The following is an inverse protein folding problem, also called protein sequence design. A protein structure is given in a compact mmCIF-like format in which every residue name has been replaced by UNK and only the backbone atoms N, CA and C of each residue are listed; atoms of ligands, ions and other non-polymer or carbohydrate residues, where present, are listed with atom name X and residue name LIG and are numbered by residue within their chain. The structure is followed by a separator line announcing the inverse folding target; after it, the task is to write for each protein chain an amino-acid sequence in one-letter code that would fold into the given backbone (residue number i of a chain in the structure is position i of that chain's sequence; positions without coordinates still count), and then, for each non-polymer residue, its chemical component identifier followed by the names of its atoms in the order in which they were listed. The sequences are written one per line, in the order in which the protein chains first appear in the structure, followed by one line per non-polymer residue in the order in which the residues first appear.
data_IF_953227100864
#
_entry.id   IF_953227100864
#
_cell.length_a   1.000
_cell.length_b   1.000
_cell.length_c   1.000
_cell.angle_alpha   90.00
_cell.angle_beta   90.00
_cell.angle_gamma   90.00
#
_symmetry.space_group_name_H-M   'P 1'
#
loop_
_entity.id
_entity.type
_entity.pdbx_description
1 polymer ?
#
# COMPACT_ATOMS: atom_id res chain seq x y z
N UNK A 1 -4.90 2.75 -14.63
CA UNK A 1 -3.72 3.67 -14.69
C UNK A 1 -2.12 3.62 -15.65
N UNK A 2 -1.54 2.38 -15.26
CA UNK A 2 -0.64 1.73 -15.65
C UNK A 2 -0.74 2.27 -17.16
N UNK A 3 -1.42 1.28 -17.87
CA UNK A 3 -1.62 2.04 -19.38
C UNK A 3 -1.79 3.47 -19.91
N UNK A 4 -2.53 3.96 -19.18
CA UNK A 4 -2.19 6.11 -19.33
C UNK A 4 -1.21 6.32 -19.55
N UNK A 5 -0.32 5.61 -18.49
CA UNK A 5 1.12 6.11 -18.45
C UNK A 5 2.23 6.24 -19.07
N UNK A 6 1.99 4.52 -20.16
CA UNK A 6 2.70 3.91 -21.09
C UNK A 6 2.51 4.99 -22.48
N UNK A 7 1.37 4.86 -22.51
CA UNK A 7 1.19 5.61 -23.84
C UNK A 7 1.35 7.39 -23.76
N UNK A 8 1.86 7.51 -22.81
CA UNK A 8 2.26 9.07 -22.71
C UNK A 8 3.69 9.39 -22.23
N UNK A 9 4.47 10.44 -22.82
CA UNK A 9 5.71 10.52 -23.19
C UNK A 9 5.80 11.75 -22.53
N UNK A 10 4.89 12.24 -21.54
CA UNK A 10 4.94 13.17 -20.53
C UNK A 10 5.95 13.61 -19.46
N UNK A 11 6.86 15.02 -20.03
CA UNK A 11 8.28 15.37 -19.73
C UNK A 11 8.61 15.44 -18.29
N UNK A 12 6.95 15.82 -17.14
CA UNK A 12 7.60 16.60 -16.01
C UNK A 12 5.99 15.64 -14.66
N UNK A 13 6.51 15.73 -13.64
CA UNK A 13 5.41 15.16 -12.77
C UNK A 13 4.41 15.35 -12.39
N UNK A 14 3.87 17.05 -13.22
CA UNK A 14 2.98 17.34 -12.85
C UNK A 14 1.93 16.54 -13.97
N UNK A 15 2.76 16.85 -15.37
CA UNK A 15 1.48 16.04 -16.76
C UNK A 15 1.32 14.57 -15.92
N UNK A 16 2.30 13.48 -15.12
CA UNK A 16 2.35 12.38 -14.66
C UNK A 16 0.90 12.92 -13.71
N UNK A 17 0.60 13.34 -12.72
CA UNK A 17 -0.19 13.81 -11.93
C UNK A 17 -1.28 14.08 -12.53
N UNK A 18 -1.66 14.75 -13.55
CA UNK A 18 -2.96 14.78 -14.10
C UNK A 18 -3.52 13.93 -15.01
N UNK A 19 -2.61 12.87 -15.19
CA UNK A 19 -3.11 11.88 -16.33
C UNK A 19 -3.48 10.63 -15.19
N UNK A 20 -2.68 10.43 -14.01
CA UNK A 20 -3.76 9.59 -13.06
C UNK A 20 -5.08 10.39 -12.27
N UNK A 21 -5.00 11.69 -12.16
CA UNK A 21 -6.28 12.44 -11.49
C UNK A 21 -7.11 12.13 -12.47
N UNK A 22 -7.41 12.21 -13.79
CA UNK A 22 -8.27 12.27 -15.31
C UNK A 22 -8.74 10.97 -15.40
N UNK A 23 -7.12 10.22 -15.12
CA UNK A 23 -8.07 8.36 -15.03
C UNK A 23 -8.28 7.85 -13.98
N UNK A 24 -7.85 8.31 -12.53
CA UNK A 24 -9.29 7.95 -11.25
C UNK A 24 -10.31 8.66 -11.50
N UNK A 25 -10.73 10.06 -11.98
CA UNK A 25 -11.66 10.57 -12.25
C UNK A 25 -13.01 9.43 -13.38
N UNK A 26 -12.28 9.15 -14.31
CA UNK A 26 -13.12 8.57 -14.87
C UNK A 26 -13.02 6.86 -14.30
N UNK A 27 -12.64 6.32 -13.81
CA UNK A 27 -12.80 5.22 -12.86
C UNK A 27 -13.72 5.08 -12.07
N UNK A 28 -13.97 6.19 -11.29
CA UNK A 28 -14.77 6.67 -9.93
C UNK A 28 -15.85 6.87 -10.55
N UNK A 29 -16.27 8.05 -12.12
CA UNK A 29 -17.73 7.93 -12.56
C UNK A 29 -18.31 6.47 -12.85
N UNK A 30 -17.42 5.44 -13.36
CA UNK A 30 -18.22 4.31 -13.66
C UNK A 30 -18.56 3.25 -12.56
N UNK A 31 -17.70 3.54 -11.57
CA UNK A 31 -17.65 2.70 -10.16
C UNK A 31 -18.73 3.23 -9.52
N UNK A 32 -18.82 4.60 -9.56
CA UNK A 32 -20.51 5.47 -8.82
C UNK A 32 -21.75 4.78 -9.86
N UNK A 33 -21.73 4.90 -11.04
CA UNK A 33 -22.76 4.64 -12.16
C UNK A 33 -23.14 2.72 -11.41
N UNK A 34 -22.21 1.92 -11.52
CA UNK A 34 -22.64 0.21 -11.08
C UNK A 34 -22.85 0.47 -9.94
N UNK A 35 -22.30 1.11 -8.53
CA UNK A 35 -22.69 1.45 -7.66
C UNK A 35 -24.27 1.55 -7.43
N UNK A 36 -24.70 2.59 -8.23
CA UNK A 36 -26.13 3.23 -8.15
C UNK A 36 -26.69 2.31 -8.69
N UNK A 37 -26.51 1.65 -9.63
CA UNK A 37 -27.60 0.59 -10.11
C UNK A 37 -27.68 -0.87 -9.18
N UNK A 38 -26.61 -1.44 -8.95
CA UNK A 38 -26.85 -2.25 -7.85
C UNK A 38 -27.50 -1.91 -6.94
N UNK A 39 -27.34 -0.45 -6.19
CA UNK A 39 -28.19 -0.31 -5.00
C UNK A 39 -29.90 -0.45 -5.17
N UNK A 40 -30.11 0.43 -6.55
CA UNK A 40 -31.82 0.19 -7.15
C UNK A 40 -31.89 -0.83 -7.13
N UNK A 41 -30.96 -1.94 -7.91
CA UNK A 41 -31.75 -3.62 -7.82
C UNK A 41 -31.76 -3.76 -6.72
N UNK A 42 -31.11 -3.54 -5.31
CA UNK A 42 -31.22 -4.40 -4.10
C UNK A 42 -31.84 -3.90 -2.71
N UNK A 43 -32.96 -2.33 -4.15
CA UNK A 43 -33.89 -1.93 -3.19
C UNK A 43 -32.89 -1.23 -1.37
N UNK A 44 -31.78 -0.78 -1.70
CA UNK A 44 -30.88 -0.36 -0.34
C UNK A 44 -30.37 0.75 -1.04
N UNK A 45 -29.66 2.10 0.21
CA UNK A 45 -29.40 2.83 -0.57
C UNK A 45 -28.06 2.95 -0.56
N UNK A 46 -27.61 3.94 -2.02
CA UNK A 46 -26.30 4.10 -2.27
C UNK A 46 -25.51 4.08 -1.03
N UNK A 47 -24.28 3.43 -1.02
CA UNK A 47 -23.01 3.67 0.50
C UNK A 47 -22.15 4.67 0.03
N UNK A 48 -21.28 4.19 -0.24
CA UNK A 48 -19.67 4.72 -0.14
C UNK A 48 -18.45 4.15 -1.65
N UNK A 49 -18.45 4.91 -2.04
CA UNK A 49 -17.11 4.51 -3.25
C UNK A 49 -15.60 4.53 -2.78
N UNK A 50 -14.86 3.83 -2.60
CA UNK A 50 -13.52 3.37 -1.55
C UNK A 50 -12.75 3.75 -3.49
N UNK A 51 -11.68 4.56 -3.56
CA UNK A 51 -10.72 4.90 -4.34
C UNK A 51 -10.01 4.08 -4.47
N UNK A 52 -9.72 3.28 -3.53
CA UNK A 52 -8.24 2.38 -3.71
C UNK A 52 -7.56 1.79 -5.21
N UNK A 53 -6.82 1.89 -4.95
CA UNK A 53 -5.96 0.83 -6.54
C UNK A 53 -5.52 -0.20 -5.86
N UNK A 54 -6.43 -1.23 -5.62
CA UNK A 54 -5.69 -2.70 -5.30
C UNK A 54 -5.65 -3.41 -6.31
N UNK A 55 -4.03 -3.71 -6.32
CA UNK A 55 -3.53 -4.57 -7.40
C UNK A 55 -3.96 -6.31 -7.06
N UNK A 56 -3.80 -6.65 -7.88
CA UNK A 56 -3.90 -8.47 -7.97
C UNK A 56 -3.03 -9.13 -8.39
N UNK A 57 -2.34 -10.21 -8.47
CA UNK A 57 -1.18 -11.46 -8.79
C UNK A 57 -1.23 -11.23 -10.53
N UNK A 58 -2.29 -10.71 -11.14
CA UNK A 58 -2.40 -11.03 -12.70
C UNK A 58 -1.10 -9.67 -12.85
N UNK A 59 -0.45 -10.17 -14.54
CA UNK A 59 0.28 -9.17 -14.98
C UNK A 59 -0.24 -8.05 -15.86
N UNK A 60 -0.20 -6.89 -15.32
CA UNK A 60 -0.74 -5.67 -15.83
C UNK A 60 -1.58 -5.42 -14.90
N UNK A 61 -1.86 -5.94 -13.92
CA UNK A 61 -2.75 -5.18 -12.65
C UNK A 61 -1.70 -4.89 -11.28
N UNK A 62 -0.30 -3.90 -11.28
CA UNK A 62 0.07 -3.63 -10.21
C UNK A 62 0.38 -2.29 -10.10
N UNK A 63 0.28 -2.26 -8.57
CA UNK A 63 0.81 -0.85 -8.55
C UNK A 63 2.17 -0.64 -8.52
N UNK A 64 3.20 -1.52 -8.28
CA UNK A 64 4.48 -1.29 -8.58
C UNK A 64 4.87 -1.42 -9.94
N UNK A 65 4.28 -1.85 -11.00
CA UNK A 65 4.53 -1.24 -12.08
C UNK A 65 3.76 -0.35 -12.69
N UNK A 66 3.20 0.64 -11.97
CA UNK A 66 2.61 1.68 -11.92
C UNK A 66 3.40 2.67 -12.12
N UNK A 67 4.12 2.51 -10.54
CA UNK A 67 5.54 3.37 -9.94
C UNK A 67 6.29 3.30 -10.88
N UNK A 68 6.80 2.20 -11.50
CA UNK A 68 8.06 1.81 -12.58
C UNK A 68 7.81 2.81 -14.26
N UNK A 69 6.15 2.67 -14.37
CA UNK A 69 5.78 3.37 -15.44
C UNK A 69 6.06 5.19 -15.17
N UNK A 70 6.60 5.67 -14.15
CA UNK A 70 6.71 7.07 -13.63
C UNK A 70 8.00 7.27 -13.50
N UNK A 71 8.83 6.07 -13.71
CA UNK A 71 10.05 6.52 -14.46
C UNK A 71 11.09 6.01 -13.28
N UNK A 72 11.02 5.09 -12.65
CA UNK A 72 11.81 4.33 -11.75
C UNK A 72 11.82 2.62 -12.19
N UNK A 73 13.23 2.55 -11.85
CA UNK A 73 13.94 0.99 -12.67
C UNK A 73 13.02 -0.16 -11.86
N UNK A 74 12.69 0.25 -10.58
CA UNK A 74 11.74 -1.32 -9.40
C UNK A 74 11.37 -0.45 -8.11
N UNK A 75 10.36 -0.90 -8.40
CA UNK A 75 9.39 -0.31 -7.23
C UNK A 75 10.79 -1.01 -5.81
N UNK A 76 10.59 0.05 -4.60
CA UNK A 76 11.50 0.00 -3.43
C UNK A 76 12.91 0.80 -3.88
N UNK A 77 12.89 1.15 -4.98
CA UNK A 77 13.85 2.02 -5.22
C UNK A 77 14.03 3.45 -4.16
N UNK A 78 15.19 4.17 -4.54
CA UNK A 78 14.81 5.74 -4.51
C UNK A 78 13.99 6.42 -4.75
N UNK A 79 13.34 7.00 -4.60
CA UNK A 79 12.22 8.28 -5.36
C UNK A 79 10.97 7.31 -4.99
N UNK A 80 10.68 6.10 -4.95
CA UNK A 80 9.56 5.19 -4.74
C UNK A 80 8.53 5.52 -3.63
N UNK A 81 8.63 5.90 -2.72
CA UNK A 81 8.25 6.64 -2.02
C UNK A 81 7.76 7.93 -1.92
N UNK A 82 8.34 9.11 -3.04
CA UNK A 82 8.24 10.19 -3.61
C UNK A 82 6.51 9.71 -4.45
N UNK A 83 6.80 9.29 -5.77
CA UNK A 83 6.13 8.44 -6.61
C UNK A 83 4.73 8.30 -6.19
N UNK A 84 4.96 7.07 -5.10
CA UNK A 84 3.80 6.99 -4.65
C UNK A 84 2.22 7.54 -3.88
N UNK A 85 3.57 8.84 -3.42
CA UNK A 85 3.03 10.17 -2.07
C UNK A 85 2.19 10.51 -3.69
N UNK A 86 2.81 11.23 -4.40
CA UNK A 86 1.87 11.67 -5.96
C UNK A 86 0.64 10.93 -6.22
N UNK A 87 0.75 9.63 -6.56
CA UNK A 87 -0.18 8.71 -7.04
C UNK A 87 -1.19 9.05 -5.93
N UNK A 88 -1.04 8.60 -5.24
CA UNK A 88 -2.01 8.35 -4.09
C UNK A 88 -3.18 9.74 -3.67
N UNK A 89 -2.22 10.74 -3.86
CA UNK A 89 -2.46 12.13 -4.03
C UNK A 89 -3.21 12.74 -5.11
N UNK A 90 -2.82 12.06 -6.40
CA UNK A 90 -3.53 12.26 -7.29
C UNK A 90 -4.80 11.31 -7.62
N UNK A 91 -4.72 9.89 -7.01
CA UNK A 91 -6.03 9.43 -7.04
C UNK A 91 -7.23 9.83 -6.33
N UNK A 92 -6.86 10.41 -5.22
CA UNK A 92 -7.71 11.19 -3.96
C UNK A 92 -8.30 12.34 -4.84
N UNK A 93 -7.55 13.28 -5.32
CA UNK A 93 -8.41 14.48 -5.90
C UNK A 93 -8.96 13.82 -6.93
N UNK A 94 -8.99 12.89 -7.83
CA UNK A 94 -9.67 12.94 -9.02
C UNK A 94 -11.13 11.86 -8.89
N UNK A 95 -10.64 11.22 -7.28
CA UNK A 95 -11.83 10.46 -7.15
C UNK A 95 -12.82 11.27 -6.81
N UNK A 96 -12.12 12.43 -6.16
CA UNK A 96 -13.21 13.29 -4.85
C UNK A 96 -14.15 14.04 -5.87
N UNK A 97 -13.29 14.64 -6.70
CA UNK A 97 -13.81 15.21 -7.79
C UNK A 97 -15.40 14.28 -8.43
N UNK A 98 -14.74 13.09 -8.71
CA UNK A 98 -15.97 12.39 -9.21
C UNK A 98 -17.02 12.09 -8.46
N UNK A 99 -17.04 11.67 -7.27
CA UNK A 99 -18.26 10.89 -6.59
C UNK A 99 -18.17 12.66 -5.19
N UNK A 100 -19.30 12.28 -4.60
CA UNK A 100 -19.42 13.50 -3.48
C UNK A 100 -20.40 11.79 -1.93
N UNK A 101 -19.73 10.49 -2.87
CA UNK A 101 -19.95 9.98 -1.96
C UNK A 101 -18.44 8.50 -1.88
N UNK A 102 -17.48 9.43 -1.60
CA UNK A 102 -16.43 8.99 -1.73
C UNK A 102 -15.67 8.48 -0.20
N UNK A 103 -15.34 7.31 0.01
CA UNK A 103 -15.03 7.07 1.45
C UNK A 103 -13.67 5.79 1.85
N UNK A 104 -13.78 4.78 2.83
CA UNK A 104 -13.06 3.69 2.82
C UNK A 104 -11.40 4.48 2.90
N UNK A 105 -10.67 3.07 2.88
CA UNK A 105 -8.67 3.64 2.79
C UNK A 105 -8.73 4.33 1.59
N UNK A 106 -9.41 4.84 0.23
CA UNK A 106 -9.16 5.64 -0.64
C UNK A 106 -7.80 6.06 -1.30
N UNK A 107 -6.97 5.08 -1.25
CA UNK A 107 -5.28 5.00 -1.38
C UNK A 107 -4.81 3.73 -2.67
N UNK A 108 -3.87 3.79 -2.54
CA UNK A 108 -2.41 2.92 -3.40
C UNK A 108 -2.68 1.40 -2.04
N UNK A 109 -2.87 0.19 -2.64
CA UNK A 109 -3.17 -1.08 -1.73
C UNK A 109 -1.36 -1.21 -2.17
N UNK A 110 -0.26 -1.74 -1.07
CA UNK A 110 1.00 -2.29 -1.34
C UNK A 110 1.21 -3.77 -0.32
N UNK A 111 0.02 -4.56 -1.19
CA UNK A 111 0.13 -6.49 -0.74
C UNK A 111 1.18 -7.12 -1.23
N UNK A 112 2.52 -7.38 -0.46
CA UNK A 112 3.65 -7.86 -1.17
C UNK A 112 2.76 -9.17 -1.76
N UNK A 113 2.17 -10.08 -1.46
CA UNK A 113 1.85 -11.38 -2.22
C UNK A 113 0.82 -11.04 -3.11
N UNK A 114 0.42 -9.58 -3.22
CA UNK A 114 -1.00 -9.57 -4.20
C UNK A 114 -0.31 -8.70 -5.67
N UNK A 115 0.43 -8.08 -5.25
CA UNK A 115 1.16 -7.21 -6.46
C UNK A 115 1.95 -7.41 -7.38
N UNK A 116 2.17 -8.59 -8.09
CA UNK A 116 3.35 -9.04 -9.19
C UNK A 116 4.52 -8.20 -9.22
N UNK A 117 4.45 -7.15 -9.11
CA UNK A 117 5.83 -6.31 -9.63
C UNK A 117 6.27 -6.25 -8.21
N UNK A 118 5.51 -5.91 -7.14
CA UNK A 118 6.21 -5.79 -5.68
C UNK A 118 6.83 -7.30 -5.12
N UNK A 119 6.29 -8.28 -5.76
CA UNK A 119 6.59 -9.70 -5.81
C UNK A 119 8.41 -10.10 -6.46
N UNK A 120 8.59 -9.24 -7.11
CA UNK A 120 9.61 -9.45 -7.85
C UNK A 120 10.70 -8.45 -7.39
N UNK A 121 10.06 -7.19 -6.92
CA UNK A 121 10.88 -6.69 -6.18
C UNK A 121 11.78 -6.64 -4.95
N UNK A 122 10.37 -7.82 -4.35
CA UNK A 122 10.97 -8.12 -2.97
C UNK A 122 11.99 -9.23 -3.04
N UNK A 123 11.73 -10.30 -3.95
CA UNK A 123 12.51 -11.21 -4.32
C UNK A 123 14.04 -11.18 -4.83
N UNK A 124 14.14 -9.96 -5.79
CA UNK A 124 15.67 -9.26 -5.65
C UNK A 124 16.03 -8.35 -4.86
N UNK A 125 15.74 -8.47 -3.38
CA UNK A 125 15.82 -7.82 -2.47
C UNK A 125 16.00 -6.16 -2.22
N UNK A 126 15.61 -5.68 -3.35
CA UNK A 126 15.22 -4.12 -3.89
C UNK A 126 14.31 -3.60 -2.90
N UNK A 127 13.40 -4.20 -2.76
CA UNK A 127 11.66 -3.88 -1.73
C UNK A 127 12.06 -4.70 -1.20
N UNK A 128 12.32 -3.41 0.37
CA UNK A 128 12.68 -4.48 1.92
C UNK A 128 11.27 -4.04 2.72
N UNK A 129 11.91 -4.83 3.94
CA UNK A 129 11.02 -4.44 4.45
C UNK A 129 10.74 -2.83 5.55
N UNK A 130 12.03 -1.85 5.71
CA UNK A 130 11.99 -0.49 5.85
C UNK A 130 11.47 0.01 5.04
N UNK A 131 11.98 -0.36 3.94
CA UNK A 131 10.92 0.48 2.24
C UNK A 131 9.82 0.13 2.23
N UNK A 132 9.52 -0.67 2.83
CA UNK A 132 8.03 -0.96 2.64
C UNK A 132 7.23 -0.36 4.26
N UNK A 133 7.59 -0.22 5.10
CA UNK A 133 7.45 0.76 6.49
C UNK A 133 7.39 2.58 5.84
N UNK A 134 8.72 2.89 4.97
CA UNK A 134 9.07 4.12 4.45
C UNK A 134 7.58 4.35 3.08
N UNK A 135 7.30 3.37 2.88
CA UNK A 135 6.02 3.68 2.03
C UNK A 135 4.66 3.89 2.89
N UNK A 136 4.54 3.10 3.52
CA UNK A 136 3.71 3.06 4.48
C UNK A 136 3.40 4.37 5.03
N UNK A 137 4.43 5.10 5.34
CA UNK A 137 4.25 6.60 5.62
C UNK A 137 3.35 7.59 5.03
N UNK A 138 3.44 7.41 3.62
CA UNK A 138 2.26 8.18 2.77
C UNK A 138 1.50 7.22 1.94
N UNK A 139 1.20 6.26 2.04
CA UNK A 139 0.61 5.64 1.89
C UNK A 139 -0.73 4.62 2.86
N UNK A 140 -2.11 4.78 2.15
CA UNK A 140 -3.24 4.63 3.26
C UNK A 140 -3.30 3.18 4.24
N UNK A 141 -2.78 2.24 3.54
CA UNK A 141 -3.27 0.69 4.02
C UNK A 141 -2.14 0.21 5.02
N UNK A 142 -0.75 0.43 4.86
CA UNK A 142 0.13 0.04 5.87
C UNK A 142 0.93 -1.23 5.52
N UNK A 143 1.19 -2.34 6.43
CA UNK A 143 2.50 -3.15 6.02
C UNK A 143 1.55 -4.24 5.93
N UNK A 144 1.45 -5.14 4.34
CA UNK A 144 -0.01 -5.77 3.55
C UNK A 144 0.77 -6.84 3.28
N UNK A 145 -0.08 -7.92 3.93
CA UNK A 145 0.60 -9.47 2.91
C UNK A 145 1.61 -9.67 3.09
N UNK A 146 2.72 -9.32 3.98
CA UNK A 146 4.16 -9.52 4.30
C UNK A 146 4.62 -10.72 4.78
N UNK A 147 5.35 -11.79 4.01
CA UNK A 147 5.79 -13.12 4.72
C UNK A 147 7.18 -12.61 5.31
N UNK A 148 7.44 -13.49 6.45
CA UNK A 148 8.64 -13.39 7.64
C UNK A 148 8.74 -14.49 7.61
N UNK A 149 10.26 -14.77 8.46
CA UNK A 149 10.66 -15.84 9.11
C UNK A 149 9.91 -16.07 10.00
N UNK A 150 9.81 -17.81 9.78
CA UNK A 150 8.81 -18.41 11.02
C UNK A 150 9.43 -18.26 12.16
N UNK A 151 10.63 -18.45 12.16
CA UNK A 151 11.37 -18.14 13.87
C UNK A 151 10.89 -16.34 14.43
N UNK A 152 10.70 -15.68 13.16
CA UNK A 152 10.69 -14.59 14.16
C UNK A 152 9.58 -14.28 15.19
N UNK A 153 10.78 -13.88 15.98
CA UNK A 153 9.94 -13.50 17.91
C UNK A 153 8.89 -12.65 17.89
N UNK A 154 8.11 -13.08 18.56
CA UNK A 154 6.78 -11.84 18.88
C UNK A 154 7.33 -10.95 19.23
N UNK A 155 8.23 -10.56 20.12
CA UNK A 155 8.84 -8.89 20.22
C UNK A 155 9.13 -8.24 19.38
N UNK A 156 9.59 -9.23 18.02
CA UNK A 156 9.95 -8.51 16.38
C UNK A 156 8.78 -8.04 15.99
N UNK A 157 7.63 -9.02 15.84
CA UNK A 157 6.51 -8.77 15.44
C UNK A 157 5.87 -7.64 15.96
N UNK A 158 5.87 -7.45 17.55
CA UNK A 158 5.05 -6.65 18.22
C UNK A 158 6.02 -5.26 17.80
N UNK A 159 6.89 -4.94 17.85
CA UNK A 159 8.19 -3.56 17.57
C UNK A 159 7.43 -3.71 15.65
N UNK A 160 7.40 -4.44 14.83
CA UNK A 160 6.93 -3.80 13.64
C UNK A 160 5.81 -3.26 13.82
N UNK A 161 4.72 -3.92 14.94
CA UNK A 161 3.63 -3.13 15.19
C UNK A 161 3.71 -2.24 15.58
N UNK A 162 4.52 -1.55 16.48
CA UNK A 162 4.50 -0.63 17.48
C UNK A 162 4.71 0.53 16.37
N UNK A 163 5.96 0.25 15.04
CA UNK A 163 6.65 1.49 14.26
C UNK A 163 5.27 1.95 13.23
N UNK A 164 4.28 1.07 12.53
CA UNK A 164 3.15 1.08 11.92
C UNK A 164 2.37 2.04 12.87
N UNK A 165 2.03 1.27 13.76
CA UNK A 165 0.80 2.11 14.59
C UNK A 165 1.87 3.67 14.88
N UNK A 166 2.99 4.04 15.09
CA UNK A 166 3.70 5.03 15.28
C UNK A 166 3.35 6.22 14.26
N UNK A 167 3.96 5.74 12.95
CA UNK A 167 3.60 6.53 11.51
C UNK A 167 2.12 6.60 11.25
N UNK A 168 1.50 5.34 11.54
CA UNK A 168 0.03 6.17 11.68
C UNK A 168 -0.62 6.92 12.73
N UNK A 169 -0.10 7.31 13.70
CA UNK A 169 -0.85 8.17 14.76
C UNK A 169 -0.17 9.49 15.10
N UNK A 170 1.44 9.50 14.34
CA UNK A 170 1.89 10.41 13.84
C UNK A 170 1.04 11.51 13.06
N UNK A 171 0.74 10.93 11.83
CA UNK A 171 0.55 11.12 10.79
C UNK A 171 -0.94 11.91 10.54
N UNK A 172 -1.53 11.50 11.58
CA UNK A 172 -3.21 11.53 11.90
C UNK A 172 -3.67 10.18 10.88
N UNK A 173 -3.67 8.96 10.01
CA UNK A 173 -3.98 7.88 9.55
C UNK A 173 -4.24 7.21 9.90
N UNK A 174 -4.77 6.13 9.22
CA UNK A 174 -5.00 4.91 9.39
C UNK A 174 -3.77 3.75 8.98
N UNK A 175 -3.64 3.03 9.93
CA UNK A 175 -2.56 1.87 9.35
C UNK A 175 -2.77 0.74 9.85
N UNK A 176 -2.88 -0.40 8.95
CA UNK A 176 -2.76 -1.41 9.47
C UNK A 176 -1.49 -2.50 9.51
N UNK A 177 -1.54 -4.19 9.77
CA UNK A 177 -0.55 -4.68 9.96
C UNK A 177 -0.97 -5.70 9.24
N UNK A 178 -0.56 -6.67 8.51
CA UNK A 178 -0.66 -8.22 8.32
C UNK A 178 1.05 -8.82 7.84
N UNK A 179 1.31 -9.34 8.91
CA UNK A 179 2.58 -10.02 8.69
C UNK A 179 2.33 -11.01 9.05
N UNK A 180 2.98 -12.25 8.12
CA UNK A 180 2.83 -13.86 8.12
C UNK A 180 4.44 -14.30 8.50
N UNK A 181 4.38 -14.83 9.58
CA UNK A 181 5.58 -15.60 9.78
C UNK A 181 5.18 -17.03 9.43
N UNK A 182 5.98 -17.56 8.49
CA UNK A 182 6.01 -18.61 7.70
C UNK A 182 6.44 -19.92 8.32
N UNK A 183 5.84 -20.41 9.16
CA UNK A 183 6.69 -21.78 10.12
C UNK A 183 7.20 -22.70 9.31
N UNK A 184 8.71 -22.76 9.54
CA UNK A 184 9.49 -23.68 9.21
C UNK A 184 9.98 -23.76 7.85
N UNK A 185 10.02 -22.47 7.76
CA UNK A 185 10.46 -21.49 6.32
C UNK A 185 11.34 -20.18 6.80
N UNK A 186 12.31 -20.21 5.94
CA UNK A 186 12.93 -19.13 5.99
C UNK A 186 13.15 -18.35 4.96
N UNK A 187 14.51 -17.01 4.53
CA UNK A 187 14.62 -16.44 3.85
C UNK A 187 15.15 -16.78 2.28
N UNK A 188 14.83 -16.78 1.85
CA UNK A 188 14.85 -17.56 -0.36
C UNK A 188 14.51 -18.55 -0.21
N UNK A 189 13.01 -18.71 0.36
CA UNK A 189 12.00 -19.33 -0.12
C UNK A 189 10.88 -18.47 -0.18
N UNK A 190 9.17 -18.85 -0.19
CA UNK A 190 8.41 -18.25 -0.24
C UNK A 190 7.05 -19.23 0.15
N UNK A 191 6.17 -18.32 0.03
CA UNK A 191 5.14 -19.04 0.33
C UNK A 191 3.60 -18.55 -0.72
N UNK A 192 2.46 -19.51 -0.76
CA UNK A 192 1.77 -19.70 -1.84
C UNK A 192 0.25 -19.53 -1.38
N UNK A 193 -0.42 -18.62 -1.29
CA UNK A 193 -1.91 -18.14 -0.27
C UNK A 193 -2.70 -19.12 -1.37
N UNK A 194 -3.00 -18.59 -2.84
CA UNK A 194 -3.49 -19.31 -3.50
C UNK A 194 -4.40 -18.05 -4.47
N UNK A 195 -4.91 -18.15 -5.28
CA UNK A 195 -5.94 -17.23 -5.53
C UNK A 195 -5.96 -15.95 -5.39
N UNK A 196 -6.67 -14.94 -5.04
CA UNK A 196 -6.32 -13.51 -5.27
C UNK A 196 -5.51 -13.33 -4.25
N UNK A 197 -4.88 -14.11 -3.36
CA UNK A 197 -3.96 -13.57 -2.33
C UNK A 197 -2.47 -13.96 -2.51
N UNK A 198 -2.52 -14.79 -3.90
CA UNK A 198 -0.68 -14.68 -4.54
C UNK A 198 -0.06 -15.83 -3.53
N UNK A 199 1.11 -15.58 -3.85
CA UNK A 199 2.52 -15.76 -3.23
C UNK A 199 3.36 -14.70 -2.93
N UNK A 200 4.22 -14.77 -1.62
CA UNK A 200 5.19 -13.73 -1.09
C UNK A 200 6.40 -14.45 -0.97
N UNK A 201 7.56 -13.96 -1.59
CA UNK A 201 9.20 -14.07 -0.85
C UNK A 201 8.96 -14.07 0.55
N UNK A 202 10.41 -15.26 1.40
CA UNK A 202 9.76 -14.77 2.54
C UNK A 202 10.83 -13.53 3.01
N UNK A 203 10.64 -12.59 3.39
CA UNK A 203 11.36 -11.31 3.64
C UNK A 203 12.56 -11.30 5.07
N UNK A 204 13.32 -10.75 4.67
CA UNK A 204 14.48 -10.41 5.96
C UNK A 204 14.18 -9.51 7.23
N UNK A 205 14.06 -9.93 8.44
CA UNK A 205 13.80 -9.00 9.24
C UNK A 205 15.04 -8.99 9.42
N UNK A 206 15.01 -7.08 10.38
CA UNK A 206 16.61 -6.75 11.41
C UNK A 206 17.35 -7.32 11.85
N UNK A 207 18.38 -7.40 11.75
CA UNK A 207 19.11 -7.69 12.94
C UNK A 207 18.93 -6.96 14.68
N UNK A 208 18.84 -7.60 15.48
CA UNK A 208 18.62 -6.51 16.84
C UNK A 208 17.25 -7.19 18.20
N UNK A 209 17.64 -6.76 19.03
CA UNK A 209 16.41 -7.34 19.55
C UNK A 209 15.41 -5.83 20.20
N UNK A 210 14.31 -5.82 20.62
CA UNK A 210 13.55 -4.85 20.56
C UNK A 210 12.67 -5.41 21.99
N UNK A 211 13.21 -6.43 22.71
CA UNK A 211 12.35 -7.08 23.52
C UNK A 211 12.08 -6.12 24.84
N UNK A 212 13.26 -5.53 25.12
CA UNK A 212 13.23 -4.69 26.44
C UNK A 212 11.84 -3.43 26.11
N UNK A 213 11.93 -3.08 24.91
CA UNK A 213 11.38 -2.00 24.62
C UNK A 213 9.40 -2.33 24.43
N UNK A 214 9.32 -3.61 24.02
CA UNK A 214 7.59 -4.04 23.71
C UNK A 214 7.49 -4.13 25.25
N UNK A 215 8.16 -4.96 25.80
CA UNK A 215 8.15 -5.78 27.40
C UNK A 215 7.87 -4.13 28.45
N UNK A 216 8.38 -3.38 28.21
CA UNK A 216 8.13 -2.17 28.75
C UNK A 216 6.36 -1.87 29.22
N UNK A 217 5.60 -2.37 28.54
CA UNK A 217 4.25 -1.90 28.49
C UNK A 217 3.27 -1.10 28.54
N UNK A 218 2.40 -0.55 29.22
CA UNK A 218 1.95 0.53 29.55
C UNK A 218 1.57 1.59 28.29
N UNK A 219 1.30 2.51 27.89
CA UNK A 219 0.40 3.35 26.90
C UNK A 219 1.54 4.51 26.16
N UNK A 220 1.58 4.24 25.05
CA UNK A 220 2.23 5.76 24.25
C UNK A 220 1.58 7.25 24.44
N UNK A 221 2.36 7.79 25.25
CA UNK A 221 1.45 9.02 25.24
C UNK A 221 1.07 9.65 23.81
N UNK A 222 -0.29 10.19 23.83
CA UNK A 222 -0.65 11.04 22.67
C UNK A 222 0.67 12.07 21.69
N UNK A 223 0.97 12.35 20.63
CA UNK A 223 1.49 12.63 20.07
C UNK A 223 1.38 14.68 20.41
N UNK A 224 2.02 15.58 19.90
CA UNK A 224 1.39 16.96 20.20
C UNK A 224 1.04 17.30 18.56
N UNK A 225 0.35 17.72 18.35
CA UNK A 225 -0.06 18.22 17.42
C UNK A 225 0.28 19.84 17.04
N UNK A 226 0.47 20.39 17.98
CA UNK A 226 0.28 21.96 17.59
C UNK A 226 2.24 22.02 17.21
N UNK A 227 3.13 21.86 17.75
CA UNK A 227 4.37 22.02 17.71
C UNK A 227 5.24 21.17 16.01
N UNK A 228 4.39 21.34 15.19
CA UNK A 228 4.80 20.34 13.53
C UNK A 228 5.57 21.61 13.05
N UNK A 229 6.61 21.56 12.52
CA UNK A 229 7.66 21.99 11.66
C UNK A 229 7.07 22.14 10.15
#
# INVERSE_FOLDING_TARGET
VQAALKDCDSQNLTEIAEIVKKTAFKITRVGELIGQEAAKMLGIPFGILDLSLAPTPAVGDSVARILEAMGLTVCGTHGTTAALALLNDAVKKGGMMASSAVGGLSGAFIPVSEDEGMIAAAESGILTLDKLEAMTAVCSVGLDMVAVPGDTSAATIAGIIADEAAIGMINSKTTAVRIIPVTGKGVGESVDFGGLLGYAPIMPVKEGSCEVFVNRGGRIPAPVQSMKN
#
